data_IF_486085521261
#
_entry.id   IF_486085521261
#
_cell.length_a   1.000
_cell.length_b   1.000
_cell.length_c   1.000
_cell.angle_alpha   90.00
_cell.angle_beta   90.00
_cell.angle_gamma   90.00
#
_symmetry.space_group_name_H-M   'P 1'
#
loop_
_entity.id
_entity.type
_entity.pdbx_description
1 polymer ?
#
# COMPACT_ATOMS: atom_id res chain seq x y z
N UNK A 1 7.79 -7.84 1.88
CA UNK A 1 9.33 -8.42 2.14
C UNK A 1 10.43 -7.50 1.89
N UNK A 2 11.36 -7.15 2.50
CA UNK A 2 12.50 -6.50 1.70
C UNK A 2 13.80 -7.25 1.18
N UNK A 3 14.11 -7.27 0.35
CA UNK A 3 15.26 -8.16 -0.21
C UNK A 3 16.98 -7.54 0.48
N UNK A 4 17.33 -8.67 0.70
CA UNK A 4 18.50 -9.01 1.55
C UNK A 4 20.16 -8.21 0.65
N UNK A 5 19.86 -8.36 -0.47
CA UNK A 5 20.77 -8.03 -1.53
C UNK A 5 20.95 -6.55 -2.19
N UNK A 6 19.51 -5.90 -2.55
CA UNK A 6 19.38 -4.69 -3.08
C UNK A 6 18.47 -3.73 -2.16
N UNK A 7 17.85 -4.25 -0.87
CA UNK A 7 16.98 -3.78 -0.33
C UNK A 7 16.04 -3.24 -0.73
N UNK A 8 15.47 -3.51 -2.00
CA UNK A 8 14.22 -3.25 -2.25
C UNK A 8 13.07 -3.84 -1.68
N UNK A 9 11.53 -3.36 -1.70
CA UNK A 9 10.60 -3.33 -0.89
C UNK A 9 10.11 -4.89 -1.98
N UNK A 10 9.52 -5.56 -2.05
CA UNK A 10 8.77 -6.31 -2.44
C UNK A 10 7.73 -6.75 -1.96
N UNK A 11 6.34 -7.45 -2.48
CA UNK A 11 5.47 -7.69 -2.01
C UNK A 11 5.80 -9.33 -1.77
N UNK A 12 4.89 -9.75 -0.93
CA UNK A 12 4.87 -10.86 0.05
C UNK A 12 4.82 -12.32 -0.89
N UNK A 13 3.83 -12.06 -1.99
CA UNK A 13 3.69 -12.90 -2.66
C UNK A 13 4.66 -13.31 -3.67
N UNK A 14 5.71 -12.48 -3.86
CA UNK A 14 6.79 -12.33 -5.10
C UNK A 14 7.97 -13.83 -4.24
N UNK A 15 8.23 -14.43 -5.47
CA UNK A 15 9.13 -15.48 -5.11
C UNK A 15 10.67 -14.73 -5.33
N UNK A 16 10.69 -14.14 -6.34
CA UNK A 16 12.46 -13.39 -7.20
C UNK A 16 12.08 -11.96 -6.96
N UNK A 17 13.30 -11.50 -6.65
CA UNK A 17 13.14 -9.23 -6.67
C UNK A 17 13.39 -9.21 -8.27
N UNK A 18 11.99 -8.06 -8.47
CA UNK A 18 12.06 -7.78 -9.62
C UNK A 18 13.62 -7.06 -10.38
N UNK A 19 14.09 -6.44 -9.23
CA UNK A 19 15.47 -5.84 -9.61
C UNK A 19 16.62 -6.22 -9.74
N UNK A 20 16.71 -7.08 -9.10
CA UNK A 20 17.94 -7.66 -8.84
C UNK A 20 18.18 -9.80 -8.74
N UNK A 21 16.59 -10.50 -9.55
CA UNK A 21 16.76 -11.39 -9.36
C UNK A 21 17.19 -12.34 -8.32
N UNK A 22 17.41 -11.91 -7.10
CA UNK A 22 17.55 -12.39 -6.23
C UNK A 22 16.42 -13.39 -5.91
N UNK A 23 16.82 -15.32 -5.39
CA UNK A 23 15.58 -15.73 -4.75
C UNK A 23 15.03 -15.26 -3.38
N UNK A 24 13.61 -15.25 -2.99
CA UNK A 24 13.18 -14.31 -1.90
C UNK A 24 12.30 -15.28 -0.98
N UNK A 25 12.47 -16.53 -1.25
CA UNK A 25 12.08 -17.78 -0.95
C UNK A 25 11.82 -17.75 0.53
N UNK A 26 13.22 -17.86 0.91
CA UNK A 26 13.52 -18.03 2.01
C UNK A 26 12.98 -16.77 3.11
N UNK A 27 13.07 -15.78 2.54
CA UNK A 27 12.00 -14.49 3.52
C UNK A 27 11.06 -14.80 3.50
N UNK A 28 10.17 -14.96 2.55
CA UNK A 28 8.74 -15.48 2.41
C UNK A 28 8.95 -16.43 3.59
N UNK A 29 9.52 -17.47 3.64
CA UNK A 29 9.41 -18.19 4.53
C UNK A 29 9.26 -17.62 6.30
N UNK A 30 10.11 -16.85 6.43
CA UNK A 30 10.41 -16.26 7.50
C UNK A 30 9.14 -15.54 7.91
N UNK A 31 8.60 -14.78 7.03
CA UNK A 31 7.47 -13.81 6.99
C UNK A 31 5.99 -14.64 7.30
N UNK A 32 6.01 -15.92 7.02
CA UNK A 32 4.87 -17.09 7.01
C UNK A 32 3.73 -16.71 5.79
N UNK A 33 3.26 -17.78 5.56
CA UNK A 33 2.22 -18.10 4.69
C UNK A 33 1.26 -16.90 5.04
N UNK A 34 1.01 -16.05 4.41
CA UNK A 34 -0.37 -15.77 4.05
C UNK A 34 -1.23 -16.27 3.55
N UNK A 35 -2.53 -16.45 3.94
CA UNK A 35 -3.92 -16.91 2.64
C UNK A 35 -4.08 -16.00 1.83
N UNK A 36 -3.92 -16.96 0.61
CA UNK A 36 -4.14 -15.60 -0.57
C UNK A 36 -5.73 -16.03 -0.32
N UNK A 37 -6.39 -14.46 0.30
CA UNK A 37 -8.44 -14.70 0.00
C UNK A 37 -8.88 -14.90 -1.53
N UNK A 38 -9.59 -15.89 -1.38
CA UNK A 38 -9.88 -16.42 -3.01
C UNK A 38 -10.71 -14.73 -3.39
N UNK A 39 -10.67 -14.40 -4.26
CA UNK A 39 -11.07 -13.00 -4.56
C UNK A 39 -12.42 -13.70 -4.69
N UNK A 40 -13.51 -13.47 -3.96
CA UNK A 40 -14.87 -13.30 -4.36
C UNK A 40 -15.60 -12.22 -4.96
N UNK A 41 -15.67 -12.65 -6.58
CA UNK A 41 -16.19 -11.53 -7.68
C UNK A 41 -17.98 -11.41 -7.54
N UNK A 42 -18.50 -12.10 -6.61
CA UNK A 42 -20.09 -11.70 -6.93
C UNK A 42 -20.54 -10.51 -7.10
N UNK A 43 -19.98 -9.70 -6.05
CA UNK A 43 -20.17 -8.04 -6.52
C UNK A 43 -19.89 -7.67 -7.54
N UNK A 44 -19.25 -8.40 -8.58
CA UNK A 44 -19.08 -7.73 -9.88
C UNK A 44 -20.55 -8.25 -10.73
N UNK A 45 -21.05 -8.97 -10.44
CA UNK A 45 -22.05 -10.10 -11.20
C UNK A 45 -22.92 -9.05 -11.93
N UNK A 46 -23.31 -7.96 -10.74
CA UNK A 46 -24.20 -6.58 -10.71
C UNK A 46 -24.13 -5.80 -11.42
N UNK A 47 -22.71 -5.56 -11.82
CA UNK A 47 -22.05 -4.70 -13.18
C UNK A 47 -22.34 -5.68 -14.55
N UNK A 48 -22.18 -6.60 -14.84
CA UNK A 48 -22.72 -7.65 -16.62
C UNK A 48 -24.22 -7.23 -16.35
N UNK A 49 -24.92 -6.47 -15.70
CA UNK A 49 -26.41 -7.14 -16.16
C UNK A 49 -26.76 -5.59 -16.72
N UNK A 50 -25.96 -4.36 -16.86
CA UNK A 50 -26.13 -3.21 -17.58
C UNK A 50 -24.90 -2.88 -18.48
N UNK A 51 -25.13 -3.89 -19.16
CA UNK A 51 -24.12 -3.72 -20.67
C UNK A 51 -24.29 -4.77 -21.38
N UNK A 52 -25.09 -4.18 -22.69
CA UNK A 52 -25.39 -4.58 -24.02
C UNK A 52 -23.70 -4.57 -24.77
N UNK A 53 -23.43 -5.50 -25.24
CA UNK A 53 -22.07 -5.00 -25.74
C UNK A 53 -21.95 -4.04 -26.75
N UNK A 54 -20.94 -3.09 -25.96
CA UNK A 54 -20.57 -2.25 -27.17
C UNK A 54 -19.87 -3.15 -28.27
N UNK A 55 -20.62 -3.29 -29.44
CA UNK A 55 -20.07 -3.21 -30.74
C UNK A 55 -18.70 -2.88 -31.09
N UNK A 56 -18.29 -3.12 -31.59
CA UNK A 56 -16.48 -2.57 -31.85
C UNK A 56 -16.58 -1.39 -31.48
N UNK A 57 -15.95 -0.81 -30.58
CA UNK A 57 -15.40 0.81 -30.55
C UNK A 57 -14.45 0.76 -31.86
N UNK A 58 -14.46 1.87 -32.64
CA UNK A 58 -12.84 2.57 -33.56
C UNK A 58 -12.05 2.39 -32.55
N UNK A 59 -10.94 1.53 -33.37
CA UNK A 59 -9.81 1.71 -32.29
C UNK A 59 -9.31 3.47 -32.17
N UNK A 60 -9.63 3.32 -30.75
CA UNK A 60 -9.19 5.11 -30.47
C UNK A 60 -7.97 5.23 -30.19
N UNK A 61 -7.16 5.77 -31.34
CA UNK A 61 -5.59 6.05 -31.52
C UNK A 61 -5.55 6.86 -30.11
N UNK A 62 -4.73 6.14 -29.66
CA UNK A 62 -3.93 7.02 -28.01
C UNK A 62 -3.17 8.02 -28.23
N UNK A 63 -2.40 8.26 -29.81
CA UNK A 63 -1.33 8.93 -30.46
C UNK A 63 -1.92 10.43 -30.33
N UNK A 64 -3.17 10.77 -30.12
CA UNK A 64 -3.93 12.36 -29.62
C UNK A 64 -4.16 12.96 -28.27
N UNK A 65 -3.37 11.95 -26.86
CA UNK A 65 -4.06 12.31 -25.85
C UNK A 65 -2.49 13.28 -25.89
N UNK A 66 -2.99 14.36 -25.75
CA UNK A 66 -2.19 15.78 -25.34
C UNK A 66 -1.55 15.72 -23.55
N UNK A 67 -0.57 15.01 -23.24
CA UNK A 67 -0.02 15.05 -22.26
C UNK A 67 0.81 16.41 -21.61
N UNK A 68 0.48 17.18 -22.28
CA UNK A 68 1.45 18.30 -22.17
C UNK A 68 0.48 19.06 -20.97
N UNK A 69 -0.80 19.00 -20.58
CA UNK A 69 -1.22 19.92 -19.16
C UNK A 69 -1.52 19.15 -18.00
N UNK A 70 -0.59 18.07 -17.91
CA UNK A 70 -0.06 17.00 -17.02
C UNK A 70 1.17 17.56 -15.96
N UNK A 71 1.67 18.50 -16.80
CA UNK A 71 2.75 18.86 -16.27
C UNK A 71 2.51 20.34 -15.50
N UNK A 72 1.87 19.83 -14.62
CA UNK A 72 1.94 21.49 -13.59
C UNK A 72 3.22 21.77 -12.80
N UNK A 73 3.80 22.29 -13.65
CA UNK A 73 5.27 22.36 -12.96
C UNK A 73 4.91 23.89 -12.26
N UNK A 74 5.27 22.96 -11.30
CA UNK A 74 5.79 23.66 -10.03
C UNK A 74 6.60 22.38 -9.21
N UNK A 75 7.90 22.46 -9.28
CA UNK A 75 8.41 21.99 -8.29
C UNK A 75 8.91 22.34 -7.01
N UNK A 76 7.62 22.29 -6.61
CA UNK A 76 7.67 22.55 -4.79
C UNK A 76 8.18 21.29 -4.07
N UNK A 77 9.55 21.32 -4.26
CA UNK A 77 10.58 20.74 -3.36
C UNK A 77 9.74 20.45 -2.00
N UNK A 78 8.69 19.36 -2.17
CA UNK A 78 8.58 18.67 -0.58
C UNK A 78 9.81 18.63 0.30
N UNK A 79 9.72 19.81 0.67
CA UNK A 79 10.68 19.77 1.87
C UNK A 79 10.42 18.82 2.50
N UNK A 80 11.30 17.79 2.85
CA UNK A 80 11.09 16.88 4.39
C UNK A 80 10.94 18.16 5.35
N UNK A 81 9.87 17.99 5.59
CA UNK A 81 9.29 18.34 7.37
C UNK A 81 9.46 17.34 7.51
N UNK A 82 10.69 17.28 8.33
CA UNK A 82 11.41 16.50 9.60
C UNK A 82 10.31 17.06 10.72
N UNK A 83 9.43 16.22 11.03
CA UNK A 83 8.77 17.10 12.03
C UNK A 83 9.70 15.83 13.12
N UNK A 84 10.10 17.36 13.81
CA UNK A 84 10.76 16.55 14.83
C UNK A 84 9.71 16.13 16.10
N UNK A 85 9.60 15.16 15.97
CA UNK A 85 9.03 14.68 16.88
C UNK A 85 9.49 14.60 18.61
N UNK A 86 8.67 15.47 19.00
CA UNK A 86 9.51 15.70 20.87
C UNK A 86 8.95 14.83 21.53
N UNK A 87 10.02 13.66 22.19
CA UNK A 87 10.00 12.36 22.69
C UNK A 87 9.16 12.80 23.83
N UNK A 88 9.42 14.36 24.46
CA UNK A 88 8.81 14.29 25.87
C UNK A 88 7.12 14.63 25.63
N UNK A 89 6.81 14.99 25.00
CA UNK A 89 5.54 15.07 24.19
C UNK A 89 5.18 13.44 24.46
N UNK A 90 5.64 12.34 24.23
CA UNK A 90 5.29 11.12 24.39
C UNK A 90 5.33 10.43 25.65
N UNK A 91 6.50 11.31 26.37
CA UNK A 91 6.56 10.58 27.05
C UNK A 91 5.29 10.94 28.43
N UNK A 92 5.19 12.31 28.35
CA UNK A 92 3.73 12.99 29.07
C UNK A 92 2.37 11.87 29.09
N UNK A 93 2.47 11.95 27.79
CA UNK A 93 0.99 10.74 27.09
C UNK A 93 1.15 9.74 27.70
N UNK A 94 2.51 8.72 28.25
CA UNK A 94 2.47 7.60 28.62
C UNK A 94 2.68 7.93 29.88
N UNK A 95 2.79 8.80 30.44
CA UNK A 95 2.49 9.10 32.49
C UNK A 95 1.04 9.59 32.68
N UNK A 96 0.60 9.69 31.34
CA UNK A 96 -1.30 10.20 31.99
C UNK A 96 -1.82 9.02 32.41
N UNK A 97 -2.44 9.35 33.49
CA UNK A 97 -3.15 8.27 34.55
C UNK A 97 -4.33 8.42 34.30
N UNK A 98 -5.02 9.30 33.35
CA UNK A 98 -6.33 9.15 33.04
C UNK A 98 -6.44 7.79 31.80
N UNK A 99 -5.19 7.60 30.95
CA UNK A 99 -5.45 6.86 30.23
C UNK A 99 -4.68 5.51 30.76
N UNK A 100 -4.00 5.83 31.66
CA UNK A 100 -3.93 4.33 32.04
C UNK A 100 -5.32 3.61 33.09
N UNK A 101 -6.12 4.35 33.75
CA UNK A 101 -7.14 3.72 34.26
C UNK A 101 -8.07 3.59 33.50
N UNK A 102 -8.11 3.89 31.86
CA UNK A 102 -9.29 3.19 30.71
C UNK A 102 -8.52 2.37 30.12
N UNK A 103 -7.09 2.16 30.02
CA UNK A 103 -6.51 0.66 29.79
C UNK A 103 -6.94 -0.44 30.37
N UNK A 104 -6.22 -0.10 32.00
CA UNK A 104 -6.92 -1.32 33.07
C UNK A 104 -8.25 -1.58 33.00
N UNK A 105 -9.18 -0.51 32.83
CA UNK A 105 -10.72 -0.81 32.91
C UNK A 105 -11.34 -1.34 31.92
N UNK A 106 -10.17 -1.42 30.33
CA UNK A 106 -10.22 -2.35 29.47
C UNK A 106 -9.70 -3.45 29.32
N UNK A 107 -8.62 -3.88 30.32
CA UNK A 107 -8.21 -5.10 30.91
C UNK A 107 -8.63 -6.25 31.78
N UNK A 108 -9.78 -5.49 32.66
CA UNK A 108 -10.81 -6.61 33.07
C UNK A 108 -11.66 -7.19 32.22
N UNK A 109 -12.25 -8.15 31.76
CA UNK A 109 -13.09 -9.15 31.62
C UNK A 109 -14.57 -8.86 31.44
#
# INVERSE_FOLDING_TARGET
MRCTKCGNISWDHISICNTCGEDLTEVQKQLGQFPQPEPDFSWFQDLVTETQPPEATPSVDLSEIDVSDLIVGEEEELGDSDIDIDIKEIEDVIEDEELQKVLEKSLEP
#
